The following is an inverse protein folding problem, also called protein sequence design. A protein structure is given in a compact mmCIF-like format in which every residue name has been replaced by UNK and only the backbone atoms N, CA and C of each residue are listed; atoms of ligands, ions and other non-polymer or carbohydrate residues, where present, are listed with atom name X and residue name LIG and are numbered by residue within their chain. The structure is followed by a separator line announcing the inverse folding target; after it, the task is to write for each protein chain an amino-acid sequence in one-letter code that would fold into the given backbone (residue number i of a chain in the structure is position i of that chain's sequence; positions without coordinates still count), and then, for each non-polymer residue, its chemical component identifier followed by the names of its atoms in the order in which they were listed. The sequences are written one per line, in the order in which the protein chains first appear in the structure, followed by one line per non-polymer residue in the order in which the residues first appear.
data_IF_120647062837
#
_entry.id   IF_120647062837
#
_cell.length_a   1.000
_cell.length_b   1.000
_cell.length_c   1.000
_cell.angle_alpha   90.00
_cell.angle_beta   90.00
_cell.angle_gamma   90.00
#
_symmetry.space_group_name_H-M   'P 1'
#
loop_
_entity.id
_entity.type
_entity.pdbx_description
1 polymer ?
#
# COMPACT_ATOMS: atom_id res chain seq x y z
N UNK A 1 17.49 21.51 -1.13
CA UNK A 1 17.24 19.75 -0.67
C UNK A 1 17.87 19.41 0.68
N UNK A 2 17.31 18.33 0.73
CA UNK A 2 17.38 17.31 2.13
C UNK A 2 18.29 16.86 1.76
N UNK A 3 19.56 16.24 2.73
CA UNK A 3 20.89 15.68 2.52
C UNK A 3 20.27 14.03 2.36
N UNK A 4 19.80 13.97 1.40
CA UNK A 4 19.25 12.37 1.45
C UNK A 4 20.35 11.97 1.04
N UNK A 5 21.73 10.89 1.17
CA UNK A 5 22.27 10.50 0.41
C UNK A 5 21.80 9.14 -0.02
N UNK A 6 21.87 8.79 -1.52
CA UNK A 6 21.75 7.52 -2.04
C UNK A 6 23.32 6.82 -2.20
N UNK A 7 23.81 7.46 -3.09
CA UNK A 7 25.73 7.14 -3.05
C UNK A 7 25.75 8.35 -3.96
N UNK A 8 26.97 8.37 -4.43
CA UNK A 8 28.12 9.44 -4.97
C UNK A 8 27.43 9.58 -6.28
N UNK A 9 27.43 8.85 -6.71
CA UNK A 9 26.71 8.85 -8.48
C UNK A 9 25.39 8.98 -8.75
N UNK A 10 24.48 8.45 -7.75
CA UNK A 10 22.67 8.39 -7.42
C UNK A 10 22.49 9.48 -6.51
N UNK A 11 21.54 10.71 -6.92
CA UNK A 11 21.39 11.71 -6.18
C UNK A 11 19.68 11.53 -6.13
N UNK A 12 19.24 11.69 -4.98
CA UNK A 12 17.53 11.88 -4.18
C UNK A 12 17.22 13.19 -5.11
N UNK A 13 16.33 13.27 -5.63
CA UNK A 13 15.52 14.81 -6.55
C UNK A 13 14.09 14.71 -6.03
N UNK A 14 13.94 13.94 -5.06
CA UNK A 14 11.98 13.96 -4.91
C UNK A 14 12.04 15.24 -3.95
N UNK A 15 10.72 15.25 -3.63
CA UNK A 15 9.63 16.51 -2.65
C UNK A 15 9.06 15.84 -1.87
N UNK A 16 8.87 16.19 -0.87
CA UNK A 16 7.69 16.25 0.53
C UNK A 16 6.74 16.86 -0.07
N UNK A 17 5.65 16.49 -0.15
CA UNK A 17 3.64 16.72 -0.21
C UNK A 17 3.10 16.82 1.60
N UNK A 18 3.12 18.02 2.22
CA UNK A 18 2.27 18.18 3.05
C UNK A 18 1.22 19.37 2.67
N UNK A 19 0.83 19.13 1.88
CA UNK A 19 -0.70 20.18 1.05
C UNK A 19 -1.38 19.22 0.94
N UNK A 20 -0.96 18.05 0.83
CA UNK A 20 -2.02 16.75 0.50
C UNK A 20 -2.86 16.10 1.72
N UNK A 21 -4.55 16.57 1.19
CA UNK A 21 -4.96 15.78 2.55
C UNK A 21 -5.47 14.78 2.18
N UNK A 22 -5.99 13.99 1.00
CA UNK A 22 -6.03 12.70 0.89
C UNK A 22 -5.14 12.54 -0.67
N UNK A 23 -4.81 11.21 -0.49
CA UNK A 23 -3.81 10.12 -1.41
C UNK A 23 -4.70 9.87 -2.17
N UNK A 24 -4.62 9.89 -3.48
CA UNK A 24 -5.74 8.80 -4.51
C UNK A 24 -7.10 9.32 -4.31
N UNK A 25 -7.17 10.85 -3.43
CA UNK A 25 -8.28 11.43 -3.08
C UNK A 25 -9.54 9.99 -2.13
N UNK A 26 -8.76 9.31 -1.76
CA UNK A 26 -9.73 8.62 -0.18
C UNK A 26 -8.67 7.95 0.90
N UNK A 27 -7.68 8.18 0.61
CA UNK A 27 -6.55 8.12 1.93
C UNK A 27 -5.97 9.03 2.78
N UNK A 28 -6.51 9.08 3.90
CA UNK A 28 -6.01 10.57 4.51
C UNK A 28 -4.34 10.19 4.94
N UNK A 29 -3.77 10.87 4.85
CA UNK A 29 -2.37 11.43 4.91
C UNK A 29 -1.64 12.53 5.81
N UNK A 30 -1.93 12.53 7.25
CA UNK A 30 -2.09 13.46 7.89
C UNK A 30 -0.33 14.04 8.28
N UNK A 31 0.73 13.07 7.88
CA UNK A 31 1.99 13.39 7.79
C UNK A 31 2.37 13.64 6.21
N UNK A 32 1.62 13.63 5.54
CA UNK A 32 2.05 13.85 3.82
C UNK A 32 1.86 12.72 3.64
N UNK A 33 3.16 12.96 2.31
CA UNK A 33 3.80 11.57 1.63
C UNK A 33 4.79 12.85 0.76
N UNK A 34 5.70 11.45 0.19
CA UNK A 34 7.27 11.73 -0.75
C UNK A 34 6.66 11.19 -2.03
N UNK A 35 7.36 12.18 -2.83
CA UNK A 35 7.37 11.72 -3.90
C UNK A 35 9.11 10.96 -4.86
N UNK A 36 8.93 10.17 -4.31
CA UNK A 36 10.46 9.95 -5.19
C UNK A 36 11.17 9.95 -6.23
N UNK A 37 11.98 10.53 -6.24
CA UNK A 37 12.78 10.44 -8.36
C UNK A 37 14.49 10.39 -7.64
N UNK A 38 15.20 10.30 -9.04
CA UNK A 38 16.46 10.15 -8.51
C UNK A 38 17.12 10.64 -9.70
N UNK A 39 18.06 11.14 -9.70
CA UNK A 39 18.97 10.85 -10.79
C UNK A 39 20.70 10.23 -10.61
N UNK A 40 21.13 9.63 -11.64
CA UNK A 40 21.74 8.72 -12.00
C UNK A 40 22.77 9.47 -12.91
N UNK A 41 24.13 9.79 -12.12
CA UNK A 41 25.21 10.52 -12.76
C UNK A 41 26.31 10.11 -13.32
N UNK A 42 26.10 9.59 -14.60
CA UNK A 42 27.90 8.65 -15.43
C UNK A 42 27.81 9.58 -16.53
N UNK A 43 28.21 8.71 -17.50
CA UNK A 43 28.55 9.21 -19.06
C UNK A 43 27.81 9.93 -19.33
N UNK A 44 26.48 8.99 -19.24
CA UNK A 44 24.88 9.25 -19.44
C UNK A 44 24.35 9.74 -18.05
N UNK A 45 23.11 10.30 -17.98
CA UNK A 45 22.51 10.94 -17.18
C UNK A 45 21.31 10.01 -17.39
N UNK A 46 20.73 9.54 -16.01
CA UNK A 46 19.56 9.35 -16.08
C UNK A 46 18.39 9.33 -14.96
N UNK A 47 17.47 10.32 -15.36
CA UNK A 47 16.63 10.38 -14.44
C UNK A 47 15.29 9.00 -14.26
N UNK A 48 15.08 9.00 -12.68
CA UNK A 48 14.42 7.76 -12.65
C UNK A 48 12.93 8.31 -11.86
N UNK A 49 12.00 8.26 -12.91
CA UNK A 49 10.50 8.91 -12.45
C UNK A 49 10.58 10.53 -12.20
N UNK A 50 9.41 10.54 -12.22
CA UNK A 50 9.11 12.26 -12.13
C UNK A 50 8.63 12.68 -10.57
N UNK A 51 7.73 13.29 -10.23
CA UNK A 51 6.65 13.77 -9.07
C UNK A 51 5.22 13.99 -10.10
N UNK A 52 4.33 14.00 -8.75
CA UNK A 52 3.46 14.93 -8.77
C UNK A 52 3.11 16.41 -9.27
N UNK A 53 2.18 16.76 -9.98
CA UNK A 53 2.58 18.05 -10.71
C UNK A 53 2.61 19.55 -10.14
N UNK A 54 1.68 19.17 -9.08
CA UNK A 54 1.80 19.95 -7.71
C UNK A 54 3.18 20.38 -7.27
N UNK A 55 4.08 19.50 -7.41
CA UNK A 55 5.62 19.71 -7.04
C UNK A 55 6.25 19.57 -7.87
N UNK A 56 5.97 20.03 -9.21
CA UNK A 56 6.58 20.12 -10.28
C UNK A 56 7.90 21.09 -10.12
N UNK A 57 7.76 22.29 -9.60
CA UNK A 57 8.57 23.08 -9.94
C UNK A 57 9.84 23.42 -8.97
N UNK A 58 9.51 22.49 -7.72
CA UNK A 58 10.19 22.30 -6.55
C UNK A 58 11.23 20.86 -7.23
N UNK A 59 10.56 19.96 -7.39
CA UNK A 59 10.97 18.96 -8.16
C UNK A 59 11.92 19.14 -9.64
N UNK A 60 12.22 20.53 -9.80
CA UNK A 60 12.61 20.91 -11.16
C UNK A 60 13.97 21.71 -10.54
N UNK A 61 14.36 22.52 -9.54
CA UNK A 61 15.09 23.25 -8.72
C UNK A 61 16.15 21.76 -8.33
N UNK A 62 15.43 20.68 -7.58
CA UNK A 62 15.87 19.70 -7.24
C UNK A 62 17.27 19.08 -7.99
N UNK A 63 16.13 18.60 -9.51
CA UNK A 63 16.80 18.32 -10.13
C UNK A 63 18.36 19.19 -10.98
N UNK A 64 17.73 20.20 -11.21
CA UNK A 64 18.69 21.57 -11.86
C UNK A 64 20.41 21.41 -10.78
N UNK A 65 19.80 21.52 -9.80
CA UNK A 65 21.18 21.54 -8.37
C UNK A 65 21.94 20.46 -9.06
N UNK A 66 21.24 18.85 -8.80
CA UNK A 66 22.36 17.81 -9.21
C UNK A 66 22.70 17.57 -9.99
N UNK A 67 22.42 18.23 -11.56
CA UNK A 67 23.01 18.06 -12.65
C UNK A 67 23.60 18.85 -12.51
N UNK A 68 24.28 20.04 -12.02
CA UNK A 68 25.32 20.73 -12.38
C UNK A 68 25.66 21.58 -13.57
N UNK A 69 24.73 21.86 -13.99
CA UNK A 69 24.72 22.46 -15.80
C UNK A 69 24.53 21.29 -16.53
N UNK A 70 24.69 19.90 -16.21
CA UNK A 70 24.91 18.79 -17.69
C UNK A 70 23.21 18.17 -17.82
N UNK A 71 22.94 17.92 -18.93
CA UNK A 71 21.83 17.52 -19.96
C UNK A 71 21.40 16.10 -19.07
N UNK A 72 20.60 16.17 -19.43
CA UNK A 72 19.56 14.59 -19.38
C UNK A 72 19.58 13.81 -20.83
N UNK A 73 20.42 12.43 -20.62
CA UNK A 73 20.01 11.84 -21.72
C UNK A 73 19.00 10.79 -21.58
N UNK A 74 18.44 10.27 -20.63
CA UNK A 74 17.56 9.21 -20.52
C UNK A 74 16.32 9.57 -19.00
N UNK A 75 15.26 9.79 -19.62
CA UNK A 75 14.23 9.65 -18.64
C UNK A 75 13.46 8.15 -18.43
N UNK A 76 13.68 7.39 -17.60
CA UNK A 76 13.23 6.68 -17.23
C UNK A 76 11.84 6.54 -16.43
N UNK A 77 10.86 5.93 -17.14
CA UNK A 77 9.39 5.79 -16.76
C UNK A 77 9.06 4.34 -15.98
N UNK A 78 9.06 4.15 -14.89
CA UNK A 78 8.75 3.10 -13.65
C UNK A 78 7.47 2.59 -13.85
N UNK A 79 6.33 3.74 -13.45
CA UNK A 79 4.69 3.96 -13.60
C UNK A 79 4.46 4.72 -13.95
N UNK A 80 3.40 4.58 -14.46
CA UNK A 80 2.55 5.77 -15.16
C UNK A 80 1.49 6.39 -14.04
N UNK A 81 1.50 6.26 -12.80
CA UNK A 81 -0.09 6.94 -12.23
C UNK A 81 1.25 8.52 -12.03
N UNK A 82 -0.13 9.20 -12.15
CA UNK A 82 -0.09 11.03 -11.89
C UNK A 82 1.06 11.15 -11.06
N UNK A 83 1.27 10.67 -9.73
CA UNK A 83 2.16 10.84 -8.67
C UNK A 83 3.48 11.05 -8.82
N UNK A 84 4.40 9.87 -10.18
CA UNK A 84 5.38 9.67 -10.58
C UNK A 84 5.50 10.54 -11.83
N UNK A 85 4.39 10.30 -12.88
CA UNK A 85 4.62 10.78 -14.25
C UNK A 85 3.96 12.27 -14.43
N UNK A 86 2.97 12.74 -13.42
CA UNK A 86 2.55 14.30 -14.33
C UNK A 86 3.76 15.04 -14.93
N UNK A 87 4.74 15.67 -14.17
CA UNK A 87 5.87 15.68 -14.66
C UNK A 87 6.60 15.53 -15.67
N UNK A 88 6.39 14.25 -16.37
CA UNK A 88 6.82 13.98 -17.41
C UNK A 88 6.96 15.04 -18.69
N UNK A 89 6.34 15.09 -19.33
CA UNK A 89 5.89 16.38 -20.48
C UNK A 89 6.55 17.29 -20.22
N UNK A 90 6.77 18.18 -19.12
CA UNK A 90 7.67 19.38 -18.95
C UNK A 90 8.83 18.49 -18.63
N UNK A 91 9.25 17.39 -18.20
CA UNK A 91 11.00 16.90 -18.39
C UNK A 91 11.45 16.91 -19.63
N UNK A 92 10.52 16.24 -20.46
CA UNK A 92 10.60 16.08 -21.77
C UNK A 92 10.67 16.91 -22.67
N UNK A 93 10.01 17.89 -22.45
CA UNK A 93 10.31 19.26 -23.33
C UNK A 93 11.49 20.41 -22.84
N UNK A 94 12.00 20.17 -21.35
CA UNK A 94 12.75 21.30 -21.24
C UNK A 94 14.21 20.07 -21.66
N UNK A 95 13.88 18.85 -22.11
CA UNK A 95 15.64 18.08 -21.95
C UNK A 95 14.81 17.64 -23.65
N UNK A 96 14.92 18.21 -24.69
CA UNK A 96 14.26 17.62 -25.92
C UNK A 96 15.05 16.70 -26.57
N UNK A 97 16.65 16.65 -26.36
CA UNK A 97 17.19 15.60 -26.74
C UNK A 97 17.11 13.83 -25.93
N UNK A 98 16.59 14.06 -24.89
CA UNK A 98 16.29 13.08 -23.69
C UNK A 98 15.81 12.23 -24.52
N UNK A 99 15.67 10.86 -24.37
CA UNK A 99 15.50 9.47 -24.50
C UNK A 99 14.10 8.62 -23.47
N UNK A 100 12.96 8.63 -24.05
CA UNK A 100 11.94 8.07 -22.57
C UNK A 100 11.82 6.78 -22.62
N UNK A 101 12.54 5.85 -21.91
CA UNK A 101 12.78 4.64 -21.35
C UNK A 101 11.38 3.93 -20.98
N UNK A 102 10.91 2.91 -21.40
CA UNK A 102 9.68 2.16 -20.52
C UNK A 102 8.90 1.21 -21.73
N UNK A 103 8.54 0.27 -20.93
CA UNK A 103 8.23 -0.74 -21.62
C UNK A 103 6.83 -0.49 -22.62
N UNK A 104 6.25 -1.53 -23.40
CA UNK A 104 5.40 -1.48 -24.53
C UNK A 104 4.03 -0.93 -24.11
N UNK A 105 3.53 -1.16 -23.06
CA UNK A 105 2.14 -0.42 -22.58
C UNK A 105 2.42 1.26 -21.77
N UNK A 106 3.46 1.27 -21.17
CA UNK A 106 3.94 2.44 -20.98
C UNK A 106 4.01 3.95 -21.95
N UNK A 107 4.65 3.14 -23.49
CA UNK A 107 4.42 4.11 -24.01
C UNK A 107 3.18 3.98 -25.16
N UNK A 108 1.93 2.70 -24.73
CA UNK A 108 0.39 2.77 -24.92
C UNK A 108 -0.23 3.74 -24.18
N UNK A 109 0.34 4.01 -22.52
CA UNK A 109 -0.09 5.23 -22.08
C UNK A 109 -0.32 6.21 -22.30
N UNK A 110 1.29 7.02 -22.52
CA UNK A 110 1.75 8.50 -22.46
C UNK A 110 0.93 9.04 -23.12
N UNK A 111 0.09 8.86 -24.64
CA UNK A 111 -0.46 9.54 -25.31
C UNK A 111 -1.72 9.39 -24.57
N UNK A 112 -2.43 9.03 -23.50
CA UNK A 112 -3.41 9.26 -22.71
C UNK A 112 -3.45 9.98 -21.73
N UNK A 113 -2.02 10.36 -21.29
CA UNK A 113 -1.95 11.39 -20.31
C UNK A 113 -1.41 12.94 -20.82
N UNK A 114 -1.03 12.70 -21.83
CA UNK A 114 0.08 13.75 -22.50
C UNK A 114 0.47 14.17 -23.89
N UNK A 115 0.83 15.10 -24.42
CA UNK A 115 0.13 15.60 -25.67
C UNK A 115 1.95 16.27 -26.14
N UNK A 116 2.72 15.49 -26.30
CA UNK A 116 4.26 15.85 -26.53
C UNK A 116 4.98 14.63 -27.31
N UNK A 117 5.35 15.01 -28.41
CA UNK A 117 5.92 14.62 -29.69
C UNK A 117 6.91 13.18 -29.09
N UNK A 118 7.04 11.91 -29.33
CA UNK A 118 7.35 10.77 -29.08
C UNK A 118 8.75 9.79 -29.93
N UNK A 119 8.46 10.79 -31.28
CA UNK A 119 8.50 10.61 -32.45
C UNK A 119 10.61 9.86 -32.52
N UNK A 120 11.25 9.21 -32.54
CA UNK A 120 12.94 8.57 -32.45
C UNK A 120 13.15 9.18 -30.62
N UNK A 121 12.25 9.15 -30.05
CA UNK A 121 12.51 9.28 -28.66
C UNK A 121 12.52 8.15 -27.71
N UNK A 122 11.82 7.02 -28.31
CA UNK A 122 11.22 5.72 -27.66
C UNK A 122 12.28 4.89 -27.34
N UNK A 123 12.98 4.36 -26.13
CA UNK A 123 13.51 3.21 -25.98
C UNK A 123 12.61 2.47 -25.32
N UNK A 124 12.34 1.57 -25.66
CA UNK A 124 11.32 0.22 -25.57
C UNK A 124 11.87 -0.95 -25.19
N UNK A 125 11.83 -0.94 -23.54
CA UNK A 125 12.33 -2.30 -22.54
C UNK A 125 11.42 -3.62 -22.25
N UNK A 126 11.70 -4.84 -22.61
CA UNK A 126 11.42 -5.70 -21.64
C UNK A 126 12.16 -6.60 -20.67
N UNK A 127 11.58 -7.58 -20.00
CA UNK A 127 12.17 -8.52 -19.10
C UNK A 127 13.57 -8.72 -19.94
N UNK A 128 14.06 -7.96 -18.53
CA UNK A 128 15.91 -8.66 -18.43
C UNK A 128 16.61 -7.80 -19.27
N UNK A 129 16.48 -6.68 -20.53
CA UNK A 129 17.05 -5.98 -20.89
C UNK A 129 18.27 -4.95 -20.48
N UNK A 130 19.18 -4.50 -21.14
CA UNK A 130 20.22 -3.77 -20.01
C UNK A 130 19.77 -2.35 -20.66
N UNK A 131 20.38 -1.05 -19.80
CA UNK A 131 20.67 0.10 -20.80
C UNK A 131 22.22 0.52 -19.82
N UNK A 132 22.92 0.96 -20.85
CA UNK A 132 24.44 0.95 -20.38
C UNK A 132 24.32 2.76 -20.22
N UNK A 133 24.75 3.40 -19.01
CA UNK A 133 25.01 4.66 -19.00
C UNK A 133 26.17 5.09 -18.66
N UNK A 134 27.23 4.19 -18.75
CA UNK A 134 28.83 4.38 -18.58
C UNK A 134 29.46 3.34 -17.78
N UNK A 135 29.63 3.62 -16.75
CA UNK A 135 30.41 2.74 -16.03
C UNK A 135 28.87 1.83 -14.95
N UNK A 136 27.55 2.67 -14.80
CA UNK A 136 26.38 2.42 -14.66
C UNK A 136 25.47 1.28 -15.22
N UNK A 137 24.77 0.40 -15.27
CA UNK A 137 24.04 -0.85 -15.95
C UNK A 137 22.92 -1.11 -15.61
N UNK A 138 21.45 -0.44 -16.37
CA UNK A 138 20.21 -0.74 -15.51
C UNK A 138 20.11 -2.17 -15.62
N UNK A 139 19.56 -2.78 -15.44
CA UNK A 139 18.91 -3.97 -16.01
C UNK A 139 17.21 -4.20 -15.78
N UNK A 140 16.05 -4.38 -16.68
CA UNK A 140 14.92 -4.25 -16.06
C UNK A 140 14.10 -5.28 -16.24
N UNK A 141 13.22 -5.24 -15.05
CA UNK A 141 12.37 -6.53 -14.29
C UNK A 141 11.05 -6.10 -14.30
N UNK A 142 10.28 -6.76 -15.25
CA UNK A 142 8.68 -6.35 -15.43
C UNK A 142 7.71 -6.55 -13.91
N UNK A 143 7.31 -5.99 -13.73
CA UNK A 143 6.41 -5.61 -12.42
C UNK A 143 4.88 -5.83 -12.63
N UNK A 144 3.78 -6.45 -13.98
CA UNK A 144 2.90 -5.76 -14.05
C UNK A 144 1.91 -6.21 -12.97
N UNK A 145 0.82 -5.04 -12.68
CA UNK A 145 0.10 -5.42 -11.66
C UNK A 145 0.70 -4.90 -9.95
N UNK A 146 1.73 -4.56 -10.44
CA UNK A 146 2.41 -4.01 -8.96
C UNK A 146 2.46 -2.67 -8.88
N UNK A 147 1.70 -1.81 -8.74
CA UNK A 147 0.06 -1.99 -9.19
C UNK A 147 -0.48 -1.83 -10.25
N UNK A 148 -0.26 -1.03 -11.33
CA UNK A 148 -0.34 -0.84 -12.80
C UNK A 148 0.10 -2.12 -13.06
N UNK A 149 -0.32 -2.24 -14.73
CA UNK A 149 -0.03 -3.01 -16.04
C UNK A 149 1.28 -2.77 -16.56
N UNK A 150 1.68 -1.60 -16.37
CA UNK A 150 2.67 -1.40 -16.84
C UNK A 150 4.03 -1.09 -16.22
N UNK A 151 3.88 -1.40 -14.86
CA UNK A 151 5.06 -1.37 -13.80
C UNK A 151 6.24 -2.59 -14.21
N UNK A 152 7.59 -1.34 -14.17
CA UNK A 152 8.67 -2.15 -14.09
C UNK A 152 9.56 -1.52 -13.15
N UNK A 153 10.30 -2.41 -12.33
CA UNK A 153 11.35 -2.18 -11.64
C UNK A 153 12.68 -2.28 -12.31
N UNK A 154 13.61 -1.03 -11.87
CA UNK A 154 14.97 -0.91 -12.74
C UNK A 154 16.14 -1.61 -11.15
N UNK A 155 17.19 -2.51 -12.19
CA UNK A 155 17.90 -2.89 -11.01
C UNK A 155 18.99 -2.25 -11.65
N UNK A 156 19.74 -1.34 -10.71
CA UNK A 156 21.44 -0.73 -10.90
C UNK A 156 22.61 -1.75 -10.34
N UNK A 157 23.14 -2.35 -11.20
CA UNK A 157 24.12 -3.50 -11.38
C UNK A 157 25.37 -3.23 -10.62
N UNK A 158 26.21 -2.23 -10.74
CA UNK A 158 27.11 -1.86 -10.51
C UNK A 158 27.26 -1.48 -8.47
N UNK A 159 26.14 -0.71 -8.24
CA UNK A 159 26.13 0.20 -6.84
C UNK A 159 25.01 -0.88 -6.34
N UNK A 160 24.09 -1.95 -6.73
CA UNK A 160 23.04 -2.74 -6.60
C UNK A 160 22.00 -2.18 -5.68
N UNK A 161 21.57 -1.23 -6.64
CA UNK A 161 20.08 -0.62 -6.62
C UNK A 161 19.20 -1.21 -7.65
N UNK A 162 17.74 -1.58 -6.05
CA UNK A 162 16.95 -1.40 -7.04
C UNK A 162 15.81 -0.36 -6.45
N UNK A 163 15.30 0.43 -7.89
CA UNK A 163 14.48 1.20 -8.13
C UNK A 163 13.47 0.42 -8.08
N UNK A 164 12.88 0.57 -7.34
CA UNK A 164 11.45 -0.36 -7.22
C UNK A 164 10.49 -0.30 -7.25
N UNK A 165 9.79 0.81 -7.80
CA UNK A 165 8.71 1.57 -8.28
C UNK A 165 7.90 1.59 -7.13
N UNK A 166 6.61 1.82 -6.84
CA UNK A 166 5.58 1.68 -5.28
C UNK A 166 6.01 0.33 -4.27
N UNK A 167 7.19 -0.79 -5.35
CA UNK A 167 7.33 -1.96 -3.80
C UNK A 167 7.95 -0.86 -2.96
N UNK A 168 7.87 -1.77 -2.15
CA UNK A 168 8.55 -1.27 -0.40
C UNK A 168 8.15 0.49 0.09
N UNK A 169 7.37 1.06 -0.77
CA UNK A 169 6.81 2.63 -0.30
C UNK A 169 5.84 2.19 0.92
N UNK A 170 5.51 3.31 1.49
CA UNK A 170 4.68 4.14 2.39
C UNK A 170 4.05 5.15 2.41
N UNK A 171 3.08 5.22 3.17
CA UNK A 171 2.62 6.84 3.27
C UNK A 171 3.67 7.35 4.25
N UNK A 172 3.06 9.19 4.45
CA UNK A 172 4.15 9.58 4.90
C UNK A 172 5.28 10.60 4.04
N UNK A 173 5.56 11.82 4.52
CA UNK A 173 6.92 12.32 4.22
C UNK A 173 8.38 12.12 5.01
N UNK A 174 9.10 12.59 3.84
CA UNK A 174 10.20 12.31 4.56
C UNK A 174 10.95 12.65 5.61
N UNK A 175 10.14 13.58 6.38
CA UNK A 175 10.50 14.24 7.74
C UNK A 175 9.95 13.47 8.84
N UNK A 176 9.00 12.95 8.64
CA UNK A 176 8.11 12.47 9.51
C UNK A 176 8.49 11.49 9.91
N UNK A 177 8.70 11.08 11.32
CA UNK A 177 9.19 10.23 12.55
C UNK A 177 7.80 9.24 12.59
N UNK A 178 8.25 8.19 11.60
CA UNK A 178 6.60 6.93 11.81
C UNK A 178 7.37 5.83 11.71
N UNK A 179 6.70 4.71 12.01
CA UNK A 179 7.36 3.55 12.31
C UNK A 179 6.98 2.98 10.52
N UNK A 180 7.96 2.70 9.93
CA UNK A 180 7.81 1.84 8.42
C UNK A 180 7.13 1.05 8.43
N UNK A 181 7.14 0.19 9.16
CA UNK A 181 5.73 -0.92 8.90
C UNK A 181 4.61 -0.53 9.32
N UNK A 182 4.30 0.32 9.83
CA UNK A 182 3.01 0.50 10.05
C UNK A 182 2.28 1.30 8.67
N UNK A 183 2.68 2.43 8.61
CA UNK A 183 2.69 2.96 7.22
C UNK A 183 3.19 2.37 5.66
N UNK A 184 3.90 1.95 5.26
CA UNK A 184 4.04 0.68 4.82
C UNK A 184 3.09 -0.26 4.37
N UNK A 185 2.38 -0.98 5.37
CA UNK A 185 1.49 -2.18 5.73
C UNK A 185 0.47 -1.25 5.15
N UNK A 186 -0.57 -0.23 5.70
CA UNK A 186 -1.76 0.51 5.17
C UNK A 186 -1.33 0.80 3.80
N UNK A 187 -0.29 1.23 3.28
CA UNK A 187 0.04 1.26 2.01
C UNK A 187 -0.23 0.49 1.05
N UNK A 188 0.64 -0.83 1.73
CA UNK A 188 0.80 -2.36 0.70
C UNK A 188 -0.92 -2.59 0.66
N UNK A 189 -1.58 -2.81 1.91
CA UNK A 189 -2.76 -3.14 1.31
C UNK A 189 -3.87 -2.55 0.68
N UNK A 190 -3.76 -1.05 1.07
CA UNK A 190 -5.06 -0.62 0.15
C UNK A 190 -4.39 -0.22 -1.06
N UNK A 191 -3.67 -0.18 -1.49
CA UNK A 191 -2.82 -0.15 -2.77
C UNK A 191 -2.74 -0.98 -3.95
N UNK A 192 -1.65 -2.24 -3.00
CA UNK A 192 -1.09 -3.47 -3.80
C UNK A 192 -2.11 -4.88 -3.37
N UNK A 193 -2.77 -4.53 -2.44
CA UNK A 193 -3.26 -5.77 -1.76
C UNK A 193 -3.91 -6.96 -2.47
N UNK A 194 -4.45 -6.71 -3.61
CA UNK A 194 -5.69 -7.18 -4.19
C UNK A 194 -4.24 -8.42 -5.13
N UNK A 195 -2.98 -7.63 -5.46
CA UNK A 195 -2.41 -8.43 -6.55
C UNK A 195 -0.94 -9.25 -5.70
N UNK A 196 -1.56 -9.82 -4.82
CA UNK A 196 -0.23 -10.61 -4.03
C UNK A 196 0.47 -11.31 -4.61
N UNK A 197 0.12 -12.28 -5.68
CA UNK A 197 0.53 -13.21 -6.52
C UNK A 197 1.62 -12.49 -7.79
N UNK A 198 1.13 -11.65 -8.00
CA UNK A 198 1.97 -10.52 -8.73
C UNK A 198 3.58 -9.76 -7.93
N UNK A 199 3.36 -9.51 -6.59
CA UNK A 199 3.91 -9.51 -5.69
C UNK A 199 5.07 -10.32 -5.49
N UNK A 200 4.16 -11.90 -5.35
CA UNK A 200 5.14 -13.47 -4.99
C UNK A 200 5.98 -13.02 -6.25
N UNK A 201 5.33 -12.87 -7.75
CA UNK A 201 6.42 -13.47 -8.55
C UNK A 201 7.51 -12.25 -8.87
N UNK A 202 7.41 -10.86 -8.35
CA UNK A 202 8.26 -10.13 -8.79
C UNK A 202 9.47 -10.20 -7.36
N UNK A 203 8.91 -10.86 -6.39
CA UNK A 203 10.08 -11.21 -5.23
C UNK A 203 11.30 -12.24 -5.68
N UNK A 204 9.97 -13.48 -6.18
CA UNK A 204 11.12 -14.75 -6.86
C UNK A 204 12.12 -14.32 -8.04
N UNK A 205 11.71 -12.91 -8.59
CA UNK A 205 12.69 -12.78 -9.96
C UNK A 205 14.03 -12.08 -9.00
N UNK A 206 13.25 -11.28 -7.85
CA UNK A 206 14.26 -10.01 -6.78
C UNK A 206 14.98 -10.96 -6.58
N UNK A 207 15.20 -12.16 -6.20
CA UNK A 207 15.91 -13.23 -5.31
C UNK A 207 16.94 -13.67 -6.18
N UNK A 208 16.94 -13.14 -7.35
CA UNK A 208 18.19 -13.41 -8.16
C UNK A 208 19.24 -12.35 -8.22
N UNK A 209 18.88 -10.98 -7.62
CA UNK A 209 19.64 -10.11 -7.59
C UNK A 209 20.46 -9.72 -6.52
N UNK A 210 21.47 -8.76 -6.24
CA UNK A 210 22.48 -9.28 -5.12
C UNK A 210 21.88 -7.31 -4.87
N UNK A 211 21.00 -6.99 -3.98
CA UNK A 211 20.91 -5.79 -3.63
C UNK A 211 21.21 -5.12 -2.51
N UNK A 212 21.52 -3.86 -2.62
CA UNK A 212 22.11 -3.35 -1.45
C UNK A 212 21.49 -2.37 -1.13
N UNK A 213 20.65 -1.48 -1.96
CA UNK A 213 20.01 -0.24 -0.95
C UNK A 213 18.69 -0.26 -2.34
N UNK A 214 17.62 -0.22 -1.80
CA UNK A 214 16.31 -0.19 -2.15
C UNK A 214 15.78 1.25 -2.51
N UNK A 215 15.51 1.94 -3.34
CA UNK A 215 15.06 3.25 -4.03
C UNK A 215 13.67 3.39 -4.49
N UNK A 216 12.48 3.39 -3.30
CA UNK A 216 10.82 3.31 -3.58
C UNK A 216 10.83 4.40 -4.42
N UNK A 217 9.80 4.56 -4.84
CA UNK A 217 8.96 5.83 -5.14
C UNK A 217 8.08 6.96 -4.37
N UNK A 218 7.62 6.11 -3.10
CA UNK A 218 7.31 6.57 -1.77
C UNK A 218 8.29 5.85 -0.51
N UNK A 219 8.59 7.29 0.08
CA UNK A 219 8.80 6.58 2.08
C UNK A 219 10.60 6.76 1.82
N UNK A 220 11.29 5.61 2.71
CA UNK A 220 12.74 6.34 2.73
C UNK A 220 13.36 5.06 2.11
N UNK A 221 14.99 5.39 1.77
CA UNK A 221 15.67 4.40 0.84
C UNK A 221 15.90 3.51 1.90
N UNK A 222 16.24 2.38 1.75
CA UNK A 222 16.43 1.51 2.21
C UNK A 222 17.33 0.43 2.00
N UNK A 223 18.32 0.57 2.86
CA UNK A 223 19.96 0.46 2.89
C UNK A 223 20.44 -0.91 4.42
N UNK A 224 20.01 -0.77 5.02
CA UNK A 224 19.83 -1.72 6.41
C UNK A 224 18.60 -2.89 6.30
N UNK A 225 19.29 -3.92 6.71
CA UNK A 225 18.10 -5.03 7.06
C UNK A 225 17.19 -5.29 6.11
N UNK A 226 17.88 -5.50 4.67
CA UNK A 226 16.85 -5.64 3.92
C UNK A 226 16.16 -6.86 3.73
N UNK A 227 16.63 -7.65 4.39
CA UNK A 227 15.75 -8.51 4.77
C UNK A 227 14.68 -8.74 5.52
N UNK A 228 14.42 -7.84 6.55
CA UNK A 228 13.24 -7.45 7.53
C UNK A 228 11.90 -7.28 6.45
N UNK A 229 12.17 -6.23 5.72
CA UNK A 229 11.83 -5.36 4.44
C UNK A 229 11.03 -6.02 3.62
N UNK A 230 12.03 -7.21 2.92
CA UNK A 230 11.62 -8.10 2.11
C UNK A 230 10.51 -9.58 2.25
N UNK A 231 11.02 -9.75 4.14
CA UNK A 231 10.26 -10.71 4.42
C UNK A 231 8.88 -10.38 5.00
N UNK A 232 8.53 -9.07 5.26
CA UNK A 232 6.92 -8.37 5.37
C UNK A 232 6.10 -8.35 4.36
N UNK A 233 7.13 -7.92 3.16
CA UNK A 233 6.33 -8.33 2.06
C UNK A 233 6.01 -9.61 1.15
N UNK A 234 7.02 -10.35 1.35
CA UNK A 234 6.85 -11.71 1.77
C UNK A 234 5.28 -11.90 2.40
N UNK A 235 5.26 -11.69 3.76
CA UNK A 235 4.05 -12.15 4.35
C UNK A 235 3.11 -11.62 3.86
N UNK A 236 2.77 -10.67 3.37
CA UNK A 236 1.69 -10.00 3.18
C UNK A 236 0.90 -10.24 1.74
N UNK A 237 1.78 -10.75 0.81
CA UNK A 237 1.96 -10.83 -0.28
C UNK A 237 1.20 -11.88 -0.36
N UNK A 238 1.85 -13.43 0.18
CA UNK A 238 1.08 -14.71 0.79
C UNK A 238 -0.21 -14.42 1.43
N UNK A 239 -0.74 -13.31 1.99
CA UNK A 239 -1.89 -13.24 2.96
C UNK A 239 -1.80 -14.26 4.10
N UNK A 240 -0.73 -13.94 4.90
CA UNK A 240 -0.35 -14.59 5.70
C UNK A 240 -0.30 -13.11 6.87
N UNK A 241 -1.09 -13.85 7.83
CA UNK A 241 -1.40 -12.49 9.08
C UNK A 241 0.16 -12.27 9.85
N UNK A 242 0.44 -10.95 9.90
CA UNK A 242 1.83 -10.93 10.38
C UNK A 242 1.94 -10.95 12.16
N UNK A 243 0.99 -10.54 12.41
CA UNK A 243 0.74 -10.78 14.25
C UNK A 243 -0.53 -11.81 14.79
N UNK A 244 -0.23 -12.60 15.73
CA UNK A 244 -1.38 -13.20 16.60
C UNK A 244 -1.86 -12.14 17.40
N UNK A 245 -3.43 -11.81 17.34
CA UNK A 245 -4.24 -10.68 17.27
C UNK A 245 -5.93 -10.83 16.90
N UNK A 246 -6.59 -10.11 17.60
CA UNK A 246 -7.98 -10.27 17.29
C UNK A 246 -8.27 -8.53 16.78
N UNK A 247 -8.69 -8.30 15.34
CA UNK A 247 -9.06 -6.71 15.20
C UNK A 247 -10.72 -7.20 15.47
N UNK A 248 -11.82 -6.44 16.43
CA UNK A 248 -13.14 -5.81 16.62
C UNK A 248 -13.51 -4.64 15.74
N UNK A 249 -14.07 -5.10 14.23
CA UNK A 249 -14.16 -4.10 13.95
C UNK A 249 -16.03 -3.82 14.00
N UNK A 250 -16.15 -2.84 14.40
CA UNK A 250 -17.83 -2.21 14.84
C UNK A 250 -18.90 -1.30 14.42
N UNK A 251 -19.53 -1.49 13.78
CA UNK A 251 -20.80 -0.18 13.59
C UNK A 251 -21.96 -0.18 14.20
N UNK A 252 -21.98 1.13 15.24
CA UNK A 252 -22.61 1.28 16.09
C UNK A 252 -23.35 2.25 15.84
N UNK A 253 -25.32 2.73 15.89
CA UNK A 253 -25.98 3.76 15.83
C UNK A 253 -25.97 4.39 17.16
N UNK A 254 -25.98 3.97 18.41
CA UNK A 254 -26.75 4.80 19.54
C UNK A 254 -25.81 4.12 20.67
N UNK A 255 -24.40 3.66 20.51
CA UNK A 255 -23.82 3.12 21.35
C UNK A 255 -23.61 1.92 22.25
N UNK A 256 -24.89 0.94 21.81
CA UNK A 256 -24.88 -0.65 22.61
C UNK A 256 -24.11 -1.28 21.58
N UNK A 257 -24.22 -1.18 20.16
CA UNK A 257 -23.39 -2.49 19.57
C UNK A 257 -21.57 -2.10 20.11
N UNK A 258 -21.19 -0.94 20.17
CA UNK A 258 -20.10 -0.21 20.78
C UNK A 258 -19.73 -0.83 22.19
N UNK A 259 -20.58 -0.72 23.13
CA UNK A 259 -20.56 -1.32 24.42
C UNK A 259 -20.61 -2.60 24.50
N UNK A 260 -20.84 -3.48 23.79
CA UNK A 260 -21.05 -4.95 23.33
C UNK A 260 -19.61 -5.48 22.85
N UNK A 261 -18.88 -4.53 21.76
CA UNK A 261 -17.67 -4.48 20.96
C UNK A 261 -16.66 -4.70 22.21
N UNK A 262 -16.46 -3.72 22.90
CA UNK A 262 -15.55 -3.46 24.26
C UNK A 262 -15.58 -4.02 25.29
N UNK A 263 -16.89 -5.19 25.39
CA UNK A 263 -17.16 -6.11 26.40
C UNK A 263 -16.29 -7.35 25.92
N UNK A 264 -16.41 -7.79 24.93
CA UNK A 264 -15.92 -8.66 24.03
C UNK A 264 -14.51 -8.80 24.43
N UNK A 265 -14.28 -7.62 23.75
CA UNK A 265 -12.56 -6.32 23.95
C UNK A 265 -12.12 -7.31 25.31
N UNK A 266 -12.71 -6.68 26.43
CA UNK A 266 -12.25 -7.26 28.02
C UNK A 266 -12.42 -8.56 28.21
N UNK A 267 -13.32 -9.37 27.94
CA UNK A 267 -13.21 -10.48 28.28
C UNK A 267 -11.91 -11.52 27.26
N UNK A 268 -11.71 -11.06 25.89
CA UNK A 268 -10.49 -11.30 25.38
C UNK A 268 -9.10 -11.09 26.02
N UNK A 269 -9.19 -10.01 26.56
CA UNK A 269 -7.54 -9.52 27.20
C UNK A 269 -7.65 -10.79 28.42
N UNK A 270 -8.98 -10.69 29.32
CA UNK A 270 -8.55 -11.39 30.72
C UNK A 270 -8.71 -12.57 30.66
N UNK A 271 -9.34 -13.46 29.49
CA UNK A 271 -8.78 -14.79 28.93
C UNK A 271 -6.98 -14.93 28.22
N UNK A 272 -6.75 -13.89 28.33
CA UNK A 272 -5.16 -13.77 27.71
C UNK A 272 -4.91 -13.60 26.06
N UNK A 273 -6.02 -13.06 25.46
CA UNK A 273 -5.75 -12.84 24.14
C UNK A 273 -4.02 -12.08 24.12
N UNK A 274 -3.90 -11.96 22.73
CA UNK A 274 -2.10 -11.68 22.59
C UNK A 274 -2.40 -10.18 22.00
N UNK A 275 -3.32 -9.90 21.45
CA UNK A 275 -3.40 -8.55 21.00
C UNK A 275 -5.03 -8.49 20.57
N UNK A 276 -5.55 -7.40 21.15
CA UNK A 276 -7.03 -6.65 20.70
C UNK A 276 -7.12 -5.68 20.83
N UNK A 277 -7.38 -5.12 19.20
CA UNK A 277 -8.10 -4.02 18.78
C UNK A 277 -9.45 -3.65 18.24
N UNK A 278 -10.24 -2.76 18.76
CA UNK A 278 -11.27 -2.26 18.25
C UNK A 278 -11.33 -0.94 17.81
N UNK A 279 -11.74 -1.03 16.63
CA UNK A 279 -12.23 0.12 15.88
C UNK A 279 -13.59 0.18 15.34
N UNK A 280 -13.87 1.91 15.40
CA UNK A 280 -15.81 1.91 15.24
C UNK A 280 -15.54 2.73 13.66
N UNK A 281 -15.88 1.62 12.43
CA UNK A 281 -15.67 1.82 11.34
C UNK A 281 -16.27 3.19 11.24
N UNK A 282 -17.39 4.01 11.77
CA UNK A 282 -17.87 5.51 11.18
C UNK A 282 -17.12 6.59 12.20
N UNK A 283 -15.92 6.07 12.68
CA UNK A 283 -14.93 7.33 13.32
C UNK A 283 -13.61 6.78 12.49
N UNK A 284 -12.86 5.94 13.01
CA UNK A 284 -11.87 5.58 12.41
C UNK A 284 -11.51 5.62 11.17
N UNK A 285 -10.40 5.89 10.60
CA UNK A 285 -10.22 5.96 8.87
C UNK A 285 -9.81 4.41 8.82
N UNK A 286 -10.76 4.33 7.37
CA UNK A 286 -10.96 2.55 7.07
C UNK A 286 -9.72 2.58 6.46
N UNK A 287 -8.91 3.08 6.08
CA UNK A 287 -7.37 2.53 5.59
C UNK A 287 -6.63 1.52 7.30
N UNK A 288 -6.82 2.60 8.21
CA UNK A 288 -6.09 1.79 9.36
C UNK A 288 -6.60 0.58 9.71
N UNK A 289 -8.21 0.58 9.93
CA UNK A 289 -9.20 -0.62 10.08
C UNK A 289 -8.99 -1.60 8.52
N UNK A 290 -8.49 -1.71 7.62
CA UNK A 290 -8.18 -2.33 6.60
C UNK A 290 -6.81 -2.79 6.82
N UNK A 291 -5.65 -2.18 6.83
CA UNK A 291 -4.49 -2.60 7.82
C UNK A 291 -4.64 -3.84 8.67
N UNK A 292 -5.17 -3.15 9.75
CA UNK A 292 -5.37 -4.11 10.65
C UNK A 292 -5.70 -5.55 10.37
N UNK A 293 -7.15 -5.40 10.08
CA UNK A 293 -7.90 -6.55 9.68
C UNK A 293 -6.51 -7.81 8.86
N UNK A 294 -5.78 -7.35 7.68
CA UNK A 294 -4.84 -8.18 7.21
C UNK A 294 -3.47 -8.38 8.54
N UNK A 295 -3.67 -7.23 9.28
CA UNK A 295 -2.35 -7.63 9.70
C UNK A 295 -2.54 -8.95 10.97
N UNK A 296 -3.81 -8.87 11.64
CA UNK A 296 -4.03 -10.13 12.52
C UNK A 296 -4.63 -10.79 12.16
N UNK A 297 -4.35 -12.21 13.02
CA UNK A 297 -5.18 -13.50 12.66
C UNK A 297 -6.58 -14.02 13.01
N UNK A 298 -7.25 -12.58 13.50
CA UNK A 298 -8.47 -13.12 13.86
C UNK A 298 -9.22 -11.70 13.76
N UNK A 299 -10.78 -11.57 13.46
CA UNK A 299 -11.48 -10.88 12.90
C UNK A 299 -12.86 -11.14 13.41
N UNK A 300 -13.42 -10.07 14.01
CA UNK A 300 -14.93 -9.99 14.81
C UNK A 300 -15.67 -8.81 13.91
N UNK A 301 -16.73 -9.00 13.45
CA UNK A 301 -17.41 -8.03 12.52
C UNK A 301 -18.61 -7.64 13.62
N UNK A 302 -18.68 -6.75 14.10
CA UNK A 302 -19.97 -6.57 15.22
C UNK A 302 -20.72 -5.02 14.55
N UNK A 303 -21.77 -5.44 14.01
CA UNK A 303 -22.89 -4.30 13.44
C UNK A 303 -24.48 -4.50 13.87
N UNK A 304 -25.04 -2.96 13.33
CA UNK A 304 -26.42 -3.36 14.18
C UNK A 304 -27.35 -3.45 12.60
N UNK A 305 -28.59 -4.05 12.75
CA UNK A 305 -29.25 -3.72 11.59
C UNK A 305 -29.75 -2.85 11.18
N UNK A 306 -29.65 -2.71 10.08
CA UNK A 306 -29.94 -0.99 9.18
C UNK A 306 -31.05 -1.29 8.12
N UNK A 307 -31.96 -0.47 8.16
CA UNK A 307 -33.02 -0.85 6.57
C UNK A 307 -33.50 -2.37 6.05
N UNK A 308 -33.35 -3.44 7.01
CA UNK A 308 -32.97 -4.83 6.95
C UNK A 308 -32.17 -5.02 6.31
N UNK A 309 -30.92 -4.78 6.37
CA UNK A 309 -29.42 -4.84 5.72
C UNK A 309 -28.60 -4.65 7.09
N UNK A 310 -27.81 -4.41 6.98
CA UNK A 310 -26.39 -3.70 7.70
C UNK A 310 -26.13 -2.54 7.67
N UNK A 311 -25.26 -2.04 9.04
CA UNK A 311 -25.32 -0.52 8.76
C UNK A 311 -24.11 -0.28 7.92
N UNK A 312 -24.22 0.76 6.95
CA UNK A 312 -23.73 1.06 5.73
C UNK A 312 -21.95 1.23 6.03
N UNK A 313 -21.23 2.06 7.12
CA UNK A 313 -19.93 1.53 6.92
C UNK A 313 -19.09 -0.02 7.44
N UNK A 314 -19.94 -0.78 7.84
CA UNK A 314 -19.74 -2.43 8.03
C UNK A 314 -19.73 -2.73 6.18
N UNK A 315 -20.73 -2.26 5.63
CA UNK A 315 -20.92 -3.04 4.08
C UNK A 315 -19.81 -2.27 3.56
N UNK A 316 -19.43 -1.18 3.58
CA UNK A 316 -18.16 -0.87 3.26
C UNK A 316 -16.70 -1.13 3.16
N UNK A 317 -16.42 -1.60 4.76
CA UNK A 317 -15.70 -2.05 5.28
C UNK A 317 -15.60 -3.49 4.62
N UNK A 318 -16.76 -4.24 4.42
CA UNK A 318 -16.84 -5.80 3.81
C UNK A 318 -16.39 -5.86 2.87
N UNK A 319 -17.12 -4.46 1.65
CA UNK A 319 -16.57 -4.67 0.33
C UNK A 319 -14.85 -4.21 -0.25
N UNK A 320 -14.57 -3.39 0.75
CA UNK A 320 -13.04 -3.30 0.92
C UNK A 320 -12.56 -4.59 1.06
N UNK A 321 -12.63 -5.34 2.42
CA UNK A 321 -11.69 -6.59 2.33
C UNK A 321 -11.98 -7.89 0.82
N UNK A 322 -13.49 -7.88 0.68
CA UNK A 322 -13.16 -8.58 -0.79
C UNK A 322 -12.58 -7.51 -2.24
N UNK A 323 -12.60 -6.70 -2.03
CA UNK A 323 -11.79 -5.85 -3.35
C UNK A 323 -10.53 -6.21 -3.19
N UNK A 324 -9.84 -6.49 -2.24
CA UNK A 324 -8.31 -6.82 -1.58
C UNK A 324 -7.69 -8.05 -1.64
N UNK A 325 -9.32 -9.06 -1.92
CA UNK A 325 -8.47 -10.51 -1.10
C UNK A 325 -8.45 -10.64 0.11
N UNK A 326 -9.26 -10.39 0.63
CA UNK A 326 -9.44 -10.87 2.26
C UNK A 326 -9.60 -12.68 2.19
N UNK A 327 -8.03 -12.95 3.05
CA UNK A 327 -8.05 -14.30 3.21
C UNK A 327 -7.26 -14.89 4.32
N UNK A 328 -7.67 -16.53 4.33
CA UNK A 328 -6.63 -17.06 5.57
C UNK A 328 -6.72 -16.44 7.14
N UNK A 329 -8.09 -16.19 7.25
CA UNK A 329 -8.54 -15.45 8.89
C UNK A 329 -9.51 -16.63 9.52
N UNK A 330 -9.34 -16.11 10.86
CA UNK A 330 -10.89 -16.45 11.43
C UNK A 330 -11.78 -15.62 11.94
N UNK A 331 -12.74 -15.59 11.70
CA UNK A 331 -14.00 -14.46 11.23
C UNK A 331 -15.17 -14.77 12.05
N UNK A 332 -15.35 -13.80 13.44
CA UNK A 332 -16.43 -14.13 14.45
C UNK A 332 -17.36 -13.10 14.09
N UNK A 333 -18.83 -12.90 14.22
CA UNK A 333 -20.11 -12.18 14.27
C UNK A 333 -20.72 -11.98 15.37
N UNK A 334 -20.95 -10.93 15.54
CA UNK A 334 -21.69 -9.86 16.68
C UNK A 334 -23.02 -9.29 16.07
N UNK A 335 -24.25 -9.36 16.45
CA UNK A 335 -25.00 -8.74 15.63
C UNK A 335 -25.70 -7.77 16.56
N UNK A 336 -26.76 -6.60 16.45
CA UNK A 336 -27.54 -5.80 17.11
C UNK A 336 -29.02 -5.95 16.37
N UNK A 337 -30.29 -5.40 16.99
CA UNK A 337 -31.40 -5.57 15.96
C UNK A 337 -32.54 -6.03 16.96
N UNK A 338 -33.46 -4.87 17.90
CA UNK A 338 -34.40 -4.81 18.59
C UNK A 338 -35.73 -5.84 18.18
N UNK A 339 -35.86 -6.00 16.90
CA UNK A 339 -37.17 -6.68 16.34
C UNK A 339 -37.00 -7.37 15.36
N UNK A 340 -35.69 -7.25 14.51
CA UNK A 340 -34.95 -9.09 13.45
C UNK A 340 -33.76 -8.23 13.18
N UNK A 341 -32.85 -8.92 13.74
CA UNK A 341 -31.76 -8.97 13.79
C UNK A 341 -31.35 -9.46 12.52
N UNK A 342 -30.67 -8.95 11.56
CA UNK A 342 -30.14 -9.60 10.27
C UNK A 342 -28.52 -9.24 9.74
N UNK A 343 -27.49 -8.48 10.34
CA UNK A 343 -26.61 -8.03 10.20
C UNK A 343 -25.92 -9.45 10.45
N UNK A 344 -26.29 -10.03 10.75
CA UNK A 344 -24.74 -11.77 10.91
C UNK A 344 -25.13 -12.23 9.73
N UNK A 345 -26.37 -12.64 9.37
CA UNK A 345 -26.81 -13.38 8.47
C UNK A 345 -25.75 -12.94 7.00
N UNK A 346 -26.17 -11.20 6.98
CA UNK A 346 -26.03 -11.14 5.39
C UNK A 346 -23.87 -10.54 5.79
N UNK A 347 -23.61 -10.45 6.84
CA UNK A 347 -22.03 -10.04 6.98
C UNK A 347 -22.08 -11.77 6.73
N UNK A 348 -22.26 -12.71 7.34
CA UNK A 348 -21.60 -14.31 7.09
C UNK A 348 -21.86 -14.43 5.31
N UNK A 349 -23.14 -13.90 5.01
CA UNK A 349 -22.83 -14.07 3.57
C UNK A 349 -22.00 -13.68 2.40
N UNK A 350 -21.46 -12.36 2.80
CA UNK A 350 -20.25 -11.93 2.05
C UNK A 350 -18.76 -12.20 2.58
N UNK A 351 -18.98 -13.00 3.65
CA UNK A 351 -17.88 -13.71 4.01
C UNK A 351 -17.57 -15.10 3.54
N UNK A 352 -18.76 -15.75 3.38
CA UNK A 352 -18.30 -17.47 2.47
C UNK A 352 -18.10 -16.90 0.82
N UNK A 353 -18.10 -15.74 0.34
CA UNK A 353 -17.52 -15.47 -0.82
C UNK A 353 -15.60 -14.99 -0.51
N UNK A 354 -15.28 -15.18 0.44
CA UNK A 354 -13.54 -15.30 0.94
C UNK A 354 -13.09 -16.13 0.80
N UNK A 355 -11.76 -16.39 0.67
CA UNK A 355 -11.12 -18.09 0.64
C UNK A 355 -10.53 -17.88 1.79
N UNK A 356 -10.46 -19.34 2.31
CA UNK A 356 -9.95 -19.73 3.33
C UNK A 356 -10.10 -19.48 4.87
N UNK A 357 -11.73 -18.86 5.04
CA UNK A 357 -11.87 -18.05 6.27
C UNK A 357 -12.66 -19.20 7.12
N UNK A 358 -11.95 -19.60 7.64
CA UNK A 358 -12.93 -20.00 9.20
C UNK A 358 -13.61 -18.97 10.04
N UNK A 359 -15.31 -19.58 10.06
CA UNK A 359 -15.87 -18.97 10.25
C UNK A 359 -16.04 -19.77 11.87
N UNK A 360 -15.77 -18.85 13.12
CA UNK A 360 -16.53 -18.77 14.07
C UNK A 360 -17.61 -18.60 15.12
N UNK A 361 -18.30 -20.02 15.93
CA UNK A 361 -19.71 -19.71 16.29
C UNK A 361 -19.13 -19.45 17.48
N UNK A 362 -20.10 -19.36 18.84
CA UNK A 362 -21.51 -18.58 18.20
C UNK A 362 -21.55 -17.41 17.77
N UNK A 363 -22.73 -17.12 17.00
CA UNK A 363 -22.92 -15.93 17.31
C UNK A 363 -23.39 -15.10 18.26
N UNK A 364 -22.96 -14.20 18.07
CA UNK A 364 -23.86 -13.07 19.31
C UNK A 364 -24.92 -12.58 18.79
N UNK A 365 -25.88 -12.78 19.41
CA UNK A 365 -27.16 -11.82 19.25
C UNK A 365 -27.60 -10.87 19.86
N UNK A 366 -27.91 -9.56 19.89
CA UNK A 366 -28.01 -8.67 20.80
C UNK A 366 -29.26 -7.91 20.52
N UNK A 367 -30.28 -7.70 21.47
CA UNK A 367 -31.58 -6.73 20.80
C UNK A 367 -31.36 -5.56 22.24
N UNK A 368 -30.64 -4.59 21.82
CA UNK A 368 -30.63 -3.42 21.88
C UNK A 368 -29.26 -3.34 22.83
N UNK A 369 -29.79 -3.25 23.88
CA UNK A 369 -28.75 -3.54 25.26
C UNK A 369 -28.18 -4.63 26.08
N UNK A 370 -27.04 -5.19 25.90
CA UNK A 370 -26.62 -6.55 26.85
C UNK A 370 -27.04 -6.92 27.74
N UNK A 371 -27.60 -7.97 27.94
CA UNK A 371 -27.69 -8.83 28.79
C UNK A 371 -26.49 -10.03 29.57
N UNK A 372 -27.11 -10.54 30.50
CA UNK A 372 -26.17 -11.84 31.00
C UNK A 372 -26.18 -13.07 30.47
N UNK A 373 -27.12 -13.45 29.65
CA UNK A 373 -26.93 -14.59 28.70
C UNK A 373 -25.86 -13.90 27.24
N UNK A 374 -26.30 -12.46 27.06
CA UNK A 374 -25.03 -12.44 25.68
C UNK A 374 -23.76 -12.39 26.31
N UNK A 375 -23.36 -12.03 27.39
CA UNK A 375 -22.13 -12.00 28.32
C UNK A 375 -21.60 -13.60 27.82
N UNK A 376 -22.36 -14.54 28.59
CA UNK A 376 -22.58 -15.61 28.47
C UNK A 376 -21.83 -16.38 26.89
N UNK A 377 -22.54 -15.38 25.99
CA UNK A 377 -22.72 -16.48 24.71
C UNK A 377 -21.14 -15.59 24.31
N UNK A 378 -20.89 -14.69 24.53
CA UNK A 378 -19.53 -13.76 24.33
C UNK A 378 -18.04 -14.03 24.75
N UNK A 379 -18.63 -15.00 26.15
CA UNK A 379 -17.57 -16.28 26.76
C UNK A 379 -16.93 -17.15 26.25
N UNK A 380 -18.26 -17.86 25.59
CA UNK A 380 -17.84 -19.22 24.41
C UNK A 380 -17.40 -18.31 23.20
N UNK A 381 -18.04 -17.50 22.81
CA UNK A 381 -17.19 -17.26 21.50
C UNK A 381 -15.39 -16.62 21.10
N UNK A 382 -15.21 -16.05 23.11
CA UNK A 382 -13.67 -15.96 22.73
C UNK A 382 -12.85 -17.01 23.24
N UNK A 383 -13.54 -18.03 24.22
CA UNK A 383 -12.89 -19.60 24.03
C UNK A 383 -12.24 -20.34 22.63
N UNK A 384 -13.79 -19.80 21.64
CA UNK A 384 -13.52 -20.86 20.77
C UNK A 384 -12.85 -19.46 19.17
N UNK A 385 -12.27 -18.18 20.19
CA UNK A 385 -11.67 -17.27 19.52
C UNK A 385 -10.18 -17.87 19.37
N UNK A 386 -9.69 -18.06 20.57
CA UNK A 386 -8.37 -18.58 21.23
C UNK A 386 -7.79 -19.55 21.06
#
# INVERSE_FOLDING_TARGET
MKDIKVTDSVKYIGVDDHDIDLFESQYVVPNGVSYNSYVILDEKVAVMDTVDARKTDEWLVNLEEALDGRNVDYIVVSHMEPDHAASLQVLAEKYPEAQIVGNAKTFNMIPQFFAFDLEGRKVVVKEGDTLSLGSHTLQFVMAPMVHWPEVMVAYETSEKILFSADGFGKFGALDADEDWACEARRYYFNICGKYGVQVQNLLKKAAGLDIEIICPLHGPILKENLGYYIGLYDTWSKYEPEDKGILIAYASIHGNTAAAAKKLAEILEAKGAPKVVVADLSRDDMAEVIEDAFRYDRLVLAAATYDAGIFPCMEDFLHHLKAKNYQKRKVAFMENGSWAPMAAKIMKGIVEGFKNIEMVDPVVTIKSTMNDENIKTMEELADNLL
#
